data_IF_848838654066
#
_entry.id   IF_848838654066
#
_cell.length_a   1.000
_cell.length_b   1.000
_cell.length_c   1.000
_cell.angle_alpha   90.00
_cell.angle_beta   90.00
_cell.angle_gamma   90.00
#
_symmetry.space_group_name_H-M   'P 1'
#
loop_
_entity.id
_entity.type
_entity.pdbx_description
1 polymer ?
#
# COMPACT_ATOMS: atom_id res chain seq x y z
N UNK A 1 1.52 12.59 -17.69
CA UNK A 1 2.90 13.08 -16.94
C UNK A 1 2.74 13.04 -15.52
N UNK A 2 4.01 12.36 -14.52
CA UNK A 2 4.57 12.36 -13.51
C UNK A 2 3.44 14.08 -12.37
N UNK A 3 3.98 15.25 -13.36
CA UNK A 3 3.37 16.43 -12.62
C UNK A 3 1.91 16.85 -13.10
N UNK A 4 1.15 16.31 -13.76
CA UNK A 4 -0.50 16.10 -14.19
C UNK A 4 -1.26 15.00 -12.72
N UNK A 5 -0.13 14.01 -11.95
CA UNK A 5 -0.87 13.76 -11.26
C UNK A 5 -0.22 14.26 -9.82
N UNK A 6 -0.21 15.00 -10.02
CA UNK A 6 0.38 15.88 -8.52
C UNK A 6 1.86 15.38 -7.81
N UNK A 7 2.81 14.69 -8.76
CA UNK A 7 4.03 14.28 -8.51
C UNK A 7 4.93 14.94 -8.28
N UNK A 8 5.53 15.10 -6.90
CA UNK A 8 7.67 16.14 -7.24
C UNK A 8 8.18 14.87 -7.52
N UNK A 9 9.82 15.36 -8.00
CA UNK A 9 10.66 14.65 -8.26
C UNK A 9 11.84 15.23 -8.31
N UNK A 10 12.85 14.12 -7.73
CA UNK A 10 14.79 14.81 -8.00
C UNK A 10 15.55 13.75 -8.28
N UNK A 11 15.99 14.24 -9.27
CA UNK A 11 16.63 13.24 -9.72
C UNK A 11 18.12 13.48 -9.20
N UNK A 12 19.01 12.42 -8.96
CA UNK A 12 20.08 11.56 -8.14
C UNK A 12 21.35 11.62 -9.53
N UNK A 13 22.81 12.07 -8.93
CA UNK A 13 23.73 12.11 -9.88
C UNK A 13 24.02 10.60 -10.63
N UNK A 14 23.21 9.09 -9.88
CA UNK A 14 23.16 8.18 -10.12
C UNK A 14 22.46 7.40 -11.87
N UNK A 15 21.88 8.64 -11.66
CA UNK A 15 20.16 8.84 -13.08
C UNK A 15 19.24 8.26 -12.55
N UNK A 16 18.92 7.66 -10.98
CA UNK A 16 17.84 7.47 -10.42
C UNK A 16 17.16 8.46 -9.90
N UNK A 17 15.34 8.42 -9.63
CA UNK A 17 14.82 9.20 -9.37
C UNK A 17 14.56 8.91 -8.07
N UNK A 18 14.48 10.11 -7.36
CA UNK A 18 13.24 9.72 -6.12
C UNK A 18 12.05 10.58 -6.33
N UNK A 19 11.03 10.27 -5.97
CA UNK A 19 9.38 10.21 -6.48
C UNK A 19 8.97 10.66 -4.88
N UNK A 20 8.27 11.68 -4.99
CA UNK A 20 7.11 11.86 -3.52
C UNK A 20 5.87 12.01 -4.48
N UNK A 21 4.82 11.71 -4.32
CA UNK A 21 3.38 11.61 -4.24
C UNK A 21 3.26 13.21 -3.63
N UNK A 22 1.77 13.59 -4.05
CA UNK A 22 1.01 14.17 -3.34
C UNK A 22 0.45 13.85 -1.87
N UNK A 23 0.46 15.34 -0.73
CA UNK A 23 -0.39 14.53 0.16
C UNK A 23 -2.07 13.69 -0.07
N UNK A 24 -1.66 12.73 0.52
CA UNK A 24 -2.83 11.75 0.13
C UNK A 24 -4.26 11.11 1.33
N UNK A 25 -5.22 11.50 1.50
CA UNK A 25 -5.85 11.24 2.65
C UNK A 25 -5.65 9.59 3.19
N UNK A 26 -5.10 9.43 4.38
CA UNK A 26 -4.91 7.96 5.26
C UNK A 26 -5.92 7.43 5.36
N UNK A 27 -7.56 8.16 5.35
CA UNK A 27 -8.81 7.50 5.38
C UNK A 27 -9.68 7.77 4.32
N UNK A 28 -10.29 7.15 3.54
CA UNK A 28 -11.03 7.17 2.84
C UNK A 28 -12.70 7.04 3.32
N UNK A 29 -13.70 8.14 2.92
CA UNK A 29 -15.33 7.32 3.47
C UNK A 29 -15.59 7.51 2.18
N UNK A 30 -16.43 6.29 2.68
CA UNK A 30 -17.69 5.85 1.50
C UNK A 30 -19.26 6.39 0.97
N UNK A 31 -19.86 6.11 0.19
CA UNK A 31 -20.94 7.13 0.06
C UNK A 31 -22.16 6.71 1.28
N UNK A 32 -21.64 5.31 1.87
CA UNK A 32 -22.77 5.38 3.47
C UNK A 32 -22.23 5.83 4.67
N UNK A 33 -20.91 6.51 4.05
CA UNK A 33 -20.20 7.30 5.10
C UNK A 33 -19.59 6.13 6.40
N UNK A 34 -18.95 4.83 6.03
CA UNK A 34 -18.11 4.45 6.32
C UNK A 34 -16.68 4.75 5.83
N UNK A 35 -15.47 4.69 7.29
CA UNK A 35 -14.64 4.67 6.63
C UNK A 35 -13.53 3.66 6.40
N UNK A 36 -12.90 4.01 5.73
CA UNK A 36 -11.63 2.34 5.50
C UNK A 36 -10.50 3.04 5.12
N UNK A 37 -9.60 1.88 5.72
CA UNK A 37 -7.93 2.43 5.71
C UNK A 37 -7.75 2.13 4.28
N UNK A 38 -7.53 2.88 3.48
CA UNK A 38 -7.70 2.90 1.73
C UNK A 38 -6.36 4.05 1.82
N UNK A 39 -5.07 3.08 2.26
CA UNK A 39 -3.89 3.68 1.82
C UNK A 39 -2.74 2.78 1.95
N UNK A 40 -1.37 2.78 1.90
CA UNK A 40 -0.07 2.14 1.98
C UNK A 40 0.92 1.99 3.08
N UNK A 41 0.36 2.16 4.13
CA UNK A 41 0.97 2.45 5.69
C UNK A 41 1.75 1.30 6.04
N UNK A 42 1.21 0.21 5.94
CA UNK A 42 1.51 -0.71 6.16
C UNK A 42 2.23 -1.50 5.19
N UNK A 43 2.23 -1.11 3.93
CA UNK A 43 2.90 -1.92 2.92
C UNK A 43 4.27 -1.24 2.67
N UNK A 44 4.57 0.16 2.70
CA UNK A 44 5.88 0.93 3.23
C UNK A 44 6.24 0.52 4.51
N UNK A 45 5.68 0.23 5.05
CA UNK A 45 6.60 0.11 6.68
C UNK A 45 6.98 -1.35 6.61
N UNK A 46 6.82 -2.26 5.87
CA UNK A 46 6.67 -3.46 6.20
C UNK A 46 8.35 -4.38 4.89
N UNK A 47 7.63 -3.29 3.41
CA UNK A 47 8.56 -4.01 2.42
C UNK A 47 8.93 -2.71 2.08
N UNK A 48 9.22 -1.03 1.87
CA UNK A 48 9.95 -0.65 1.11
C UNK A 48 11.35 -0.46 1.79
N UNK A 49 12.42 -0.43 0.93
CA UNK A 49 13.66 -0.42 1.00
C UNK A 49 13.87 1.37 0.83
N UNK A 50 14.14 2.11 2.09
CA UNK A 50 14.84 3.70 1.68
C UNK A 50 16.36 3.69 2.19
N UNK A 51 16.85 4.26 1.05
CA UNK A 51 18.48 4.46 1.56
C UNK A 51 18.66 5.58 2.47
N UNK A 52 19.11 6.15 3.34
CA UNK A 52 19.64 7.49 4.07
C UNK A 52 19.08 8.90 3.46
N UNK A 53 19.84 8.65 2.01
CA UNK A 53 19.49 9.42 1.25
C UNK A 53 17.92 9.90 0.41
N UNK A 54 17.08 8.95 0.74
CA UNK A 54 15.83 9.07 0.16
C UNK A 54 15.33 9.51 1.32
N UNK A 55 15.12 9.44 2.33
CA UNK A 55 14.65 9.45 3.91
C UNK A 55 13.38 8.67 3.72
N UNK A 56 12.51 8.48 4.81
CA UNK A 56 11.96 7.54 5.32
C UNK A 56 10.74 7.35 3.96
N UNK A 57 10.42 6.15 3.60
CA UNK A 57 9.44 5.55 2.80
C UNK A 57 8.10 6.05 2.39
N UNK A 58 7.66 6.66 4.11
CA UNK A 58 6.53 6.82 4.12
C UNK A 58 6.43 8.05 5.20
N UNK A 59 5.91 9.13 5.52
CA UNK A 59 5.35 10.25 6.67
C UNK A 59 4.21 10.84 6.53
N UNK A 60 4.17 11.24 7.49
CA UNK A 60 2.42 12.48 7.71
C UNK A 60 2.60 13.08 6.56
N UNK A 61 1.60 13.95 6.38
CA UNK A 61 1.18 15.11 5.14
C UNK A 61 2.18 16.08 5.49
N UNK A 62 2.33 16.51 6.69
CA UNK A 62 3.30 17.83 6.84
C UNK A 62 4.87 17.09 6.61
N UNK A 63 5.18 16.03 6.64
CA UNK A 63 6.43 15.56 6.51
C UNK A 63 6.79 14.98 7.69
N UNK A 64 6.66 15.22 9.19
CA UNK A 64 7.13 14.86 10.13
C UNK A 64 7.21 12.66 10.08
N UNK A 65 7.73 12.36 10.39
CA UNK A 65 7.86 10.73 10.89
C UNK A 65 6.51 10.04 11.44
N UNK A 66 6.58 9.19 10.65
CA UNK A 66 5.02 8.28 11.39
C UNK A 66 5.28 8.09 12.84
N UNK A 67 4.36 7.67 13.83
CA UNK A 67 4.43 6.94 15.74
C UNK A 67 4.49 5.29 15.27
N UNK A 68 5.69 5.12 15.09
CA UNK A 68 6.05 3.71 14.96
C UNK A 68 5.22 2.78 15.92
N UNK A 69 4.74 2.97 17.13
CA UNK A 69 3.62 2.42 17.65
C UNK A 69 2.44 2.24 17.18
N UNK A 70 2.26 3.49 16.71
CA UNK A 70 0.39 3.24 16.09
C UNK A 70 0.49 2.13 14.65
N UNK A 71 1.94 2.55 14.17
CA UNK A 71 2.25 2.09 12.79
C UNK A 71 1.98 0.17 12.85
N UNK A 72 2.67 0.15 13.82
CA UNK A 72 2.90 -1.55 14.28
C UNK A 72 1.30 -1.79 14.83
N UNK A 73 0.89 -0.87 15.42
CA UNK A 73 -0.60 -1.16 15.80
C UNK A 73 -1.37 -1.99 14.80
N UNK A 74 -1.15 -1.05 13.84
CA UNK A 74 -2.29 -1.03 12.05
C UNK A 74 -1.74 -2.13 12.03
N UNK A 75 -0.42 -2.28 11.88
CA UNK A 75 -0.02 -3.62 11.07
C UNK A 75 -0.40 -5.40 11.76
N UNK A 76 -0.71 -5.09 12.97
CA UNK A 76 -0.96 -6.22 14.07
C UNK A 76 -2.33 -6.32 13.91
N UNK A 77 -3.12 -5.12 13.71
CA UNK A 77 -4.77 -5.37 13.19
C UNK A 77 -5.10 -5.88 12.14
N UNK A 78 -3.93 -5.64 11.04
CA UNK A 78 -4.29 -6.41 9.46
C UNK A 78 -4.20 -7.26 9.27
N UNK A 79 -2.78 -8.34 10.68
CA UNK A 79 -2.43 -9.42 10.82
C UNK A 79 -3.81 -10.09 11.43
N UNK A 80 -4.10 -9.96 12.06
CA UNK A 80 -5.40 -10.65 13.09
C UNK A 80 -6.31 -10.77 11.72
N UNK A 81 -6.98 -9.46 11.47
CA UNK A 81 -8.29 -9.17 10.21
C UNK A 81 -7.49 -10.17 9.08
N UNK A 82 -6.60 -10.81 8.61
CA UNK A 82 -6.42 -11.29 8.07
C UNK A 82 -6.31 -13.11 8.02
N UNK A 83 -7.02 -13.28 6.99
CA UNK A 83 -7.37 -15.06 6.21
C UNK A 83 -7.35 -15.21 4.58
N UNK A 84 -6.19 -16.23 4.59
CA UNK A 84 -5.96 -17.05 3.90
C UNK A 84 -6.68 -18.02 2.74
N UNK A 85 -7.04 -17.55 1.54
CA UNK A 85 -8.13 -18.16 0.75
C UNK A 85 -7.34 -19.37 0.34
N UNK A 86 -7.73 -20.62 0.30
CA UNK A 86 -6.81 -21.78 0.36
C UNK A 86 -7.38 -21.99 -1.49
N UNK A 87 -6.74 -21.29 -2.66
CA UNK A 87 -7.34 -21.14 -3.94
C UNK A 87 -7.16 -22.70 -4.49
N UNK A 88 -8.08 -22.92 -5.08
CA UNK A 88 -8.29 -24.15 -5.69
C UNK A 88 -8.35 -23.53 -7.78
N UNK A 89 -8.46 -24.69 -8.33
CA UNK A 89 -8.69 -24.38 -9.95
C UNK A 89 -10.09 -24.21 -10.26
N UNK A 90 -10.22 -23.10 -10.73
CA UNK A 90 -11.52 -22.89 -10.96
C UNK A 90 -12.16 -21.46 -9.60
N UNK A 91 -11.30 -21.39 -8.42
CA UNK A 91 -12.01 -20.34 -7.89
C UNK A 91 -12.04 -19.03 -8.46
N UNK A 92 -12.94 -17.91 -8.04
CA UNK A 92 -13.18 -16.39 -8.37
C UNK A 92 -13.42 -15.75 -7.05
N UNK A 93 -12.45 -14.85 -6.85
CA UNK A 93 -12.52 -14.35 -5.79
C UNK A 93 -12.75 -12.55 -6.24
N UNK A 94 -13.80 -12.22 -5.79
CA UNK A 94 -14.87 -10.85 -6.06
C UNK A 94 -14.20 -9.63 -4.59
N UNK A 95 -13.33 -9.03 -5.17
CA UNK A 95 -12.92 -8.20 -3.87
C UNK A 95 -13.46 -6.33 -4.30
N UNK A 96 -14.01 -6.30 -3.52
CA UNK A 96 -14.24 -4.28 -3.73
C UNK A 96 -12.89 -3.87 -2.83
N UNK A 97 -12.26 -3.38 -3.96
CA UNK A 97 -10.88 -2.46 -3.57
C UNK A 97 -10.97 -1.93 -2.39
N UNK A 98 -11.92 -0.63 -2.51
CA UNK A 98 -12.39 0.52 -1.36
C UNK A 98 -12.66 -0.22 -0.06
N UNK A 99 -12.75 -1.43 0.33
CA UNK A 99 -12.93 -1.94 1.82
C UNK A 99 -12.13 -3.57 2.17
N UNK A 100 -11.41 -4.07 1.34
CA UNK A 100 -10.67 -5.22 1.73
C UNK A 100 -9.30 -4.54 1.27
N UNK A 101 -7.88 -4.93 1.95
CA UNK A 101 -6.95 -4.93 1.52
C UNK A 101 -6.37 -6.44 0.91
N UNK A 102 -5.44 -6.53 0.09
CA UNK A 102 -4.94 -7.93 -0.30
C UNK A 102 -3.18 -7.81 -0.55
N UNK A 103 -3.07 -9.38 -0.08
CA UNK A 103 -1.54 -9.45 -0.14
C UNK A 103 -1.08 -11.43 -0.55
N UNK A 104 0.34 -11.47 -0.22
CA UNK A 104 -0.07 -13.09 -1.17
C UNK A 104 1.49 -13.24 -0.35
N UNK A 105 0.68 -14.35 0.08
CA UNK A 105 1.66 -15.23 1.60
C UNK A 105 3.09 -15.81 0.22
N UNK A 106 4.10 -16.09 0.84
CA UNK A 106 4.84 -17.05 0.31
C UNK A 106 4.54 -18.13 -0.16
N UNK A 107 4.83 -19.09 -1.59
CA UNK A 107 4.49 -20.08 -2.02
C UNK A 107 6.01 -20.74 -2.65
N UNK A 108 5.56 -22.16 -2.97
CA UNK A 108 6.56 -23.22 -3.99
C UNK A 108 5.68 -23.78 -4.94
N UNK A 109 6.79 -24.10 -5.83
CA UNK A 109 6.23 -24.46 -7.31
C UNK A 109 5.53 -23.60 -8.14
N UNK A 110 4.84 -24.01 -8.67
CA UNK A 110 4.28 -23.17 -10.00
C UNK A 110 2.73 -23.07 -9.77
N UNK A 111 2.59 -21.65 -9.44
CA UNK A 111 1.65 -21.09 -8.86
C UNK A 111 1.29 -19.97 -10.36
N UNK A 112 -0.26 -19.98 -10.54
CA UNK A 112 -0.51 -19.03 -11.65
C UNK A 112 -2.39 -18.54 -11.29
N UNK A 113 -2.43 -17.58 -10.95
CA UNK A 113 -3.45 -16.42 -11.09
C UNK A 113 -3.45 -15.14 -11.54
N UNK A 114 -5.08 -15.50 -12.57
CA UNK A 114 -5.82 -14.17 -13.25
C UNK A 114 -6.02 -13.20 -12.97
N UNK A 115 -6.18 -11.78 -13.19
CA UNK A 115 -6.51 -10.72 -12.45
C UNK A 115 -7.23 -9.84 -13.63
N UNK A 116 -8.32 -9.24 -13.02
CA UNK A 116 -9.06 -8.33 -13.81
C UNK A 116 -9.43 -7.26 -12.97
N UNK A 117 -9.05 -5.92 -13.70
CA UNK A 117 -9.72 -4.87 -13.31
C UNK A 117 -10.79 -4.17 -13.41
N UNK A 118 -11.42 -3.51 -12.31
CA UNK A 118 -13.00 -2.85 -12.91
C UNK A 118 -13.00 -1.60 -12.68
N UNK A 119 -13.43 -0.51 -13.43
CA UNK A 119 -13.19 0.99 -13.55
C UNK A 119 -14.44 1.39 -13.39
#
# INVERSE_FOLDING_TARGET
NMAELGYSGKWRNDGSLISTTPILDGIRTLPDGRQTFFNQLIAAYRGWDSDESSGPPITFGDGTPLDHVAVTAACDMADELTFNVPWQQGDIAIVDNYVAMHARQTFTGTRKILASLVA
#
